data_IF_320712293909
#
_entry.id   IF_320712293909
#
_cell.length_a   1.000
_cell.length_b   1.000
_cell.length_c   1.000
_cell.angle_alpha   90.00
_cell.angle_beta   90.00
_cell.angle_gamma   90.00
#
_symmetry.space_group_name_H-M   'P 1'
#
loop_
_entity.id
_entity.type
_entity.pdbx_description
1 polymer ?
#
# COMPACT_ATOMS: atom_id res chain seq x y z
N UNK A 1 -8.17 -16.51 1.97
CA UNK A 1 -7.58 -15.14 2.80
C UNK A 1 -6.43 -16.44 3.40
N UNK A 2 -6.88 -16.45 4.89
CA UNK A 2 -6.26 -17.22 5.85
C UNK A 2 -5.33 -18.50 4.67
N UNK A 3 -5.73 -18.97 3.66
CA UNK A 3 -4.85 -20.48 3.58
C UNK A 3 -4.58 -19.94 2.48
N UNK A 4 -4.61 -18.72 1.40
CA UNK A 4 -3.27 -18.04 1.04
C UNK A 4 -2.04 -17.44 1.90
N UNK A 5 -2.21 -17.09 2.47
CA UNK A 5 -1.11 -16.59 3.81
C UNK A 5 -0.21 -17.43 3.88
N UNK A 6 -0.98 -18.84 4.52
CA UNK A 6 -0.10 -19.98 4.40
C UNK A 6 0.77 -20.18 3.24
N UNK A 7 0.10 -20.57 2.22
CA UNK A 7 0.33 -20.58 1.29
C UNK A 7 1.74 -19.89 0.54
N UNK A 8 1.62 -18.72 0.89
CA UNK A 8 2.31 -17.53 0.35
C UNK A 8 3.69 -17.51 1.38
N UNK A 9 3.48 -17.95 2.47
CA UNK A 9 4.52 -18.15 3.96
C UNK A 9 5.85 -19.50 3.31
N UNK A 10 5.44 -20.01 2.59
CA UNK A 10 6.26 -20.88 1.86
C UNK A 10 6.95 -20.99 1.36
N UNK A 11 7.01 -19.46 0.35
CA UNK A 11 7.51 -18.86 -0.62
C UNK A 11 8.12 -17.52 -0.07
N UNK A 12 7.42 -16.68 0.68
CA UNK A 12 7.99 -15.40 0.30
C UNK A 12 7.89 -15.23 2.34
N UNK A 13 9.06 -14.32 2.28
CA UNK A 13 8.59 -13.42 3.68
C UNK A 13 7.20 -12.82 3.97
N UNK A 14 6.26 -13.35 4.68
CA UNK A 14 5.01 -13.16 4.89
C UNK A 14 4.77 -12.42 6.41
N UNK A 15 4.90 -11.20 6.88
CA UNK A 15 4.52 -10.45 7.93
C UNK A 15 2.59 -10.03 8.23
N UNK A 16 2.39 -10.85 9.34
CA UNK A 16 0.96 -10.50 9.38
C UNK A 16 0.87 -9.90 10.59
N UNK A 17 -0.21 -8.48 10.95
CA UNK A 17 -0.45 -8.01 11.79
C UNK A 17 -1.67 -8.03 12.42
N UNK A 18 -2.44 -7.86 13.56
CA UNK A 18 -3.46 -7.32 13.63
C UNK A 18 -3.47 -6.05 14.68
N UNK A 19 -4.62 -4.81 14.48
CA UNK A 19 -4.49 -3.65 15.45
C UNK A 19 -4.92 -4.20 16.56
N UNK A 20 -5.38 -5.54 17.33
CA UNK A 20 -6.23 -5.53 18.30
C UNK A 20 -5.77 -7.03 18.65
N UNK A 21 -5.43 -8.23 19.66
CA UNK A 21 -5.35 -9.59 20.01
C UNK A 21 -5.93 -9.72 20.71
N UNK A 22 -6.75 -10.61 20.72
CA UNK A 22 -7.20 -11.92 21.72
C UNK A 22 -5.86 -12.46 22.92
N UNK A 23 -6.17 -12.94 23.88
CA UNK A 23 -5.04 -14.02 24.82
C UNK A 23 -4.12 -15.53 24.26
N UNK A 24 -5.17 -15.47 22.95
CA UNK A 24 -4.79 -16.52 22.45
C UNK A 24 -3.40 -16.39 21.37
N UNK A 25 -3.49 -14.94 20.83
CA UNK A 25 -3.64 -14.68 19.31
C UNK A 25 -1.45 -14.73 19.75
N UNK A 26 -0.88 -15.47 18.87
CA UNK A 26 0.66 -15.71 19.11
C UNK A 26 1.39 -14.80 18.03
N UNK A 27 0.54 -13.46 17.18
CA UNK A 27 0.86 -13.58 15.91
C UNK A 27 1.38 -11.76 16.35
N UNK A 28 2.06 -10.93 15.27
CA UNK A 28 2.70 -9.59 15.45
C UNK A 28 1.23 -8.65 15.60
N UNK A 29 0.86 -7.91 16.46
CA UNK A 29 0.43 -7.01 17.25
C UNK A 29 0.49 -5.29 16.83
N UNK A 30 -0.06 -4.66 15.97
CA UNK A 30 -0.37 -2.88 15.55
C UNK A 30 -0.59 -2.87 14.49
N UNK A 31 0.14 -1.90 14.33
CA UNK A 31 -0.27 -1.14 12.77
C UNK A 31 0.95 -1.85 12.01
N UNK A 32 0.14 -1.38 10.15
CA UNK A 32 1.77 -2.15 9.46
C UNK A 32 3.06 -1.15 9.34
N UNK A 33 2.89 0.05 9.61
CA UNK A 33 4.15 1.23 10.26
C UNK A 33 5.06 0.57 10.97
N UNK A 34 4.46 -0.08 12.55
CA UNK A 34 5.15 -0.47 13.29
C UNK A 34 6.50 -1.67 12.66
N UNK A 35 6.02 -2.07 11.73
CA UNK A 35 7.21 -3.18 10.93
C UNK A 35 8.04 -2.96 10.13
N UNK A 36 7.87 -2.03 9.26
CA UNK A 36 7.97 -1.41 8.01
C UNK A 36 9.83 -0.97 8.22
N UNK A 37 10.06 -0.63 9.44
CA UNK A 37 11.76 0.36 9.79
C UNK A 37 12.56 -0.86 9.97
N UNK A 38 11.78 -1.94 10.51
CA UNK A 38 13.06 -3.52 10.75
C UNK A 38 13.06 -4.79 9.55
N UNK A 39 12.14 -4.38 8.23
CA UNK A 39 12.21 -5.05 6.87
C UNK A 39 13.28 -5.48 6.61
N UNK A 40 13.81 -6.44 6.70
CA UNK A 40 15.28 -6.53 6.12
C UNK A 40 15.25 -6.71 4.94
N UNK A 41 16.00 -5.69 3.75
CA UNK A 41 16.09 -5.41 2.47
C UNK A 41 17.48 -5.18 2.40
N UNK A 42 17.49 -6.28 1.18
CA UNK A 42 19.10 -6.43 0.90
C UNK A 42 19.68 -5.54 0.25
N UNK A 43 19.00 -4.86 -0.96
CA UNK A 43 19.59 -3.85 -1.95
C UNK A 43 18.11 -2.68 -2.04
N UNK A 44 18.50 -1.54 -1.42
CA UNK A 44 17.06 -0.37 -1.49
C UNK A 44 17.20 0.00 -2.83
N UNK A 45 18.39 -0.08 -3.85
CA UNK A 45 18.45 0.37 -5.51
C UNK A 45 17.76 -0.39 -6.15
N UNK A 46 17.46 -1.43 -5.96
CA UNK A 46 16.66 -2.28 -6.56
C UNK A 46 15.46 -3.17 -5.69
N UNK A 47 14.49 -1.95 -5.15
CA UNK A 47 13.57 -2.26 -4.11
C UNK A 47 12.07 -1.83 -4.72
N UNK A 48 11.22 -2.50 -4.68
CA UNK A 48 9.77 -1.48 -5.00
C UNK A 48 8.55 -1.87 -4.07
N UNK A 49 8.27 -0.82 -3.48
CA UNK A 49 7.27 -0.86 -2.52
C UNK A 49 5.64 -0.38 -3.39
N UNK A 50 4.88 -1.82 -3.06
CA UNK A 50 3.34 -1.57 -2.84
C UNK A 50 2.43 -1.35 -2.12
N UNK A 51 1.67 -0.18 -1.67
CA UNK A 51 1.13 0.38 -1.21
C UNK A 51 -1.08 0.17 -1.04
N UNK A 52 -1.05 -0.85 -0.75
CA UNK A 52 -2.81 -0.73 -0.93
C UNK A 52 -3.42 -0.56 0.59
N UNK A 53 -4.45 0.31 0.46
CA UNK A 53 -5.27 0.28 1.21
C UNK A 53 -5.99 1.84 1.63
N UNK A 54 -6.35 1.91 2.97
CA UNK A 54 -7.24 3.24 3.31
C UNK A 54 -5.66 4.19 3.07
N UNK A 55 -6.89 5.44 2.75
CA UNK A 55 -5.59 7.18 2.63
C UNK A 55 -4.93 7.19 3.58
N UNK A 56 -5.26 7.20 5.01
CA UNK A 56 -4.34 7.19 6.01
C UNK A 56 -3.27 6.18 6.24
N UNK A 57 -3.80 4.95 6.17
CA UNK A 57 -2.88 3.62 6.31
C UNK A 57 -1.69 3.86 4.88
N UNK A 58 -1.64 4.20 3.84
CA UNK A 58 -0.74 4.57 2.71
C UNK A 58 0.19 5.63 2.82
N UNK A 59 -0.93 6.97 3.46
CA UNK A 59 -0.25 7.74 3.85
C UNK A 59 1.49 7.47 4.74
N UNK A 60 0.92 7.21 6.04
CA UNK A 60 1.70 6.59 6.69
C UNK A 60 3.30 5.54 6.04
N UNK A 61 2.27 4.76 5.99
CA UNK A 61 3.35 3.70 5.21
C UNK A 61 4.19 4.33 4.48
N UNK A 62 3.83 4.63 3.36
CA UNK A 62 4.86 5.65 1.98
C UNK A 62 5.66 6.01 3.11
N UNK A 63 5.52 7.12 4.28
CA UNK A 63 6.25 7.65 4.83
C UNK A 63 7.35 6.50 5.16
N UNK A 64 7.02 6.26 6.09
CA UNK A 64 7.88 4.55 6.76
C UNK A 64 8.69 4.49 5.72
N UNK A 65 8.37 4.23 4.43
CA UNK A 65 9.59 4.02 3.56
C UNK A 65 10.38 4.92 2.71
N UNK A 66 10.06 6.14 2.88
CA UNK A 66 10.90 7.39 2.48
C UNK A 66 11.68 7.38 3.74
N UNK A 67 11.48 7.30 4.90
CA UNK A 67 12.64 7.42 6.04
C UNK A 67 13.77 6.44 5.69
N UNK A 68 13.30 5.25 5.14
CA UNK A 68 14.08 4.59 4.82
C UNK A 68 15.30 4.77 3.40
N UNK A 69 15.16 5.90 2.91
CA UNK A 69 15.95 6.37 1.67
C UNK A 69 14.96 5.61 0.47
N UNK A 70 14.31 5.12 0.58
CA UNK A 70 12.85 4.40 -0.73
C UNK A 70 13.05 5.79 -1.89
N UNK A 71 13.36 5.94 -2.72
CA UNK A 71 13.26 6.82 -3.73
C UNK A 71 11.85 6.83 -4.21
N UNK A 72 11.30 7.74 -4.39
CA UNK A 72 9.56 8.19 -4.83
C UNK A 72 9.37 7.63 -5.56
N UNK A 73 9.80 7.41 -6.83
CA UNK A 73 9.95 6.70 -8.12
C UNK A 73 9.95 5.11 -7.78
N UNK A 74 9.61 4.34 -6.68
CA UNK A 74 10.52 2.95 -6.45
C UNK A 74 9.21 2.68 -5.44
N UNK A 75 8.14 4.27 -5.03
CA UNK A 75 7.00 3.11 -4.29
C UNK A 75 5.84 3.78 -5.17
N UNK A 76 4.62 2.41 -5.31
CA UNK A 76 3.63 2.43 -5.75
C UNK A 76 2.19 2.39 -4.83
N UNK A 77 1.28 3.10 -5.33
CA UNK A 77 0.33 3.31 -4.43
C UNK A 77 -1.19 3.09 -5.17
N UNK A 78 -1.79 2.09 -4.83
CA UNK A 78 -3.40 2.08 -4.99
C UNK A 78 -4.10 2.37 -4.46
N UNK A 79 -4.90 3.61 -5.28
CA UNK A 79 -6.26 4.31 -4.58
C UNK A 79 -7.42 3.60 -4.84
N UNK A 80 -8.50 3.76 -3.86
CA UNK A 80 -9.63 3.21 -4.22
C UNK A 80 -10.25 4.64 -3.90
N UNK A 81 -11.25 4.57 -4.90
CA UNK A 81 -12.83 5.11 -5.03
C UNK A 81 -13.90 5.03 -5.12
N UNK A 82 -14.84 6.25 -5.58
CA UNK A 82 -16.41 5.56 -6.11
C UNK A 82 -16.17 5.33 -7.19
N UNK A 83 -16.01 4.22 -7.83
CA UNK A 83 -16.57 3.68 -8.81
C UNK A 83 -18.26 3.32 -9.12
N UNK A 84 -18.83 4.19 -10.39
CA UNK A 84 -19.88 4.01 -10.61
C UNK A 84 -19.96 3.44 -12.03
N UNK A 85 -19.30 4.14 -13.09
CA UNK A 85 -19.68 3.70 -14.27
C UNK A 85 -18.09 2.76 -14.87
N UNK A 86 -17.16 3.01 -14.31
CA UNK A 86 -15.89 1.98 -14.35
C UNK A 86 -15.26 2.26 -15.81
N UNK A 87 -15.83 3.39 -16.59
CA UNK A 87 -15.11 3.28 -17.89
C UNK A 87 -15.14 4.89 -18.64
N UNK A 88 -14.85 5.96 -17.08
CA UNK A 88 -14.34 7.12 -17.36
C UNK A 88 -15.84 8.10 -18.05
N UNK A 89 -17.00 7.21 -17.77
CA UNK A 89 -17.81 8.26 -18.09
C UNK A 89 -18.75 9.54 -16.96
N UNK A 90 -18.64 8.67 -15.82
CA UNK A 90 -19.66 9.44 -14.50
C UNK A 90 -18.27 10.57 -13.86
N UNK A 91 -17.35 10.56 -13.47
CA UNK A 91 -16.38 11.14 -12.93
C UNK A 91 -16.53 10.77 -11.72
N UNK A 92 -17.51 10.00 -10.59
CA UNK A 92 -17.34 9.56 -9.80
C UNK A 92 -15.90 9.23 -9.24
N UNK A 93 -15.14 8.67 -10.12
CA UNK A 93 -13.60 8.03 -9.51
C UNK A 93 -13.00 9.14 -9.22
N UNK A 94 -12.80 10.26 -10.12
CA UNK A 94 -11.51 11.14 -10.00
C UNK A 94 -10.85 12.17 -9.31
N UNK A 95 -9.86 12.27 -9.06
CA UNK A 95 -8.77 13.00 -8.25
C UNK A 95 -8.11 14.01 -9.00
N UNK A 96 -8.64 15.13 -9.12
CA UNK A 96 -8.18 16.50 -9.61
C UNK A 96 -8.35 16.24 -11.38
N UNK A 97 -7.55 15.83 -12.19
CA UNK A 97 -8.31 15.66 -13.84
C UNK A 97 -8.05 14.17 -14.18
N UNK A 98 -7.77 12.97 -13.22
CA UNK A 98 -6.89 11.94 -13.44
C UNK A 98 -8.45 11.01 -13.12
N UNK A 99 -8.83 9.97 -13.38
CA UNK A 99 -10.23 9.09 -13.79
C UNK A 99 -9.23 8.09 -13.08
N UNK A 100 -9.45 7.57 -11.82
CA UNK A 100 -8.57 6.39 -11.15
C UNK A 100 -9.25 5.20 -11.69
N UNK A 101 -10.55 5.09 -12.70
CA UNK A 101 -10.81 3.92 -13.48
C UNK A 101 -10.38 3.73 -15.03
N UNK A 102 -9.49 4.87 -15.29
CA UNK A 102 -9.13 4.30 -16.77
C UNK A 102 -7.72 4.71 -16.31
N UNK A 103 -7.38 5.70 -15.93
CA UNK A 103 -5.83 6.08 -15.42
C UNK A 103 -4.89 5.43 -14.80
N UNK A 104 -5.91 5.03 -13.75
CA UNK A 104 -5.57 4.27 -12.59
C UNK A 104 -5.59 2.85 -12.54
N UNK A 105 -5.76 2.14 -11.33
CA UNK A 105 -5.99 2.69 -10.09
C UNK A 105 -4.66 2.84 -9.20
N UNK A 106 -3.39 1.94 -9.75
CA UNK A 106 -1.86 2.00 -9.43
C UNK A 106 -1.23 3.05 -10.17
N UNK A 107 -0.54 3.78 -9.21
CA UNK A 107 -0.06 5.27 -9.80
C UNK A 107 1.60 4.67 -9.20
N UNK A 108 2.65 5.53 -9.08
CA UNK A 108 3.91 6.20 -8.92
C UNK A 108 3.48 6.98 -7.98
N UNK A 109 4.23 6.90 -7.11
CA UNK A 109 4.08 7.96 -5.58
C UNK A 109 4.69 9.27 -5.95
N UNK A 110 5.77 9.35 -6.80
CA UNK A 110 5.90 10.94 -7.20
C UNK A 110 5.50 11.29 -7.98
N UNK A 111 4.33 10.53 -9.04
CA UNK A 111 3.15 11.80 -9.43
C UNK A 111 1.77 11.53 -8.50
N UNK A 112 1.30 10.45 -7.71
CA UNK A 112 0.55 10.26 -6.98
C UNK A 112 0.03 11.41 -5.73
N UNK A 113 1.32 11.57 -5.04
CA UNK A 113 1.72 12.65 -4.02
C UNK A 113 1.27 14.23 -4.92
N UNK A 114 0.77 14.69 -5.38
CA UNK A 114 0.20 15.40 -6.30
C UNK A 114 -1.41 15.66 -7.01
N UNK A 115 -2.25 14.23 -6.93
CA UNK A 115 -3.35 14.22 -6.47
C UNK A 115 -3.90 15.20 -5.53
N UNK A 116 -4.98 15.86 -5.87
CA UNK A 116 -5.82 16.56 -4.91
C UNK A 116 -7.64 15.57 -5.27
N UNK A 117 -7.39 15.71 -3.70
CA UNK A 117 -8.73 15.35 -3.79
C UNK A 117 -9.94 16.46 -4.03
#
# INVERSE_FOLDING_TARGET
FKPDIKRWSEKLDVLVTVDKADEDYNGNVGLVTKYIPNLNIENLDNMSAIVVGPPMMMKFTVEEFLKRDIAENNIWVSYERKMCCGIGKCGHCKMDDTYICIDGPVFDYSYAKNLID
#
